data_IF_486139733307
#
_entry.id   IF_486139733307
#
_cell.length_a   1.000
_cell.length_b   1.000
_cell.length_c   1.000
_cell.angle_alpha   90.00
_cell.angle_beta   90.00
_cell.angle_gamma   90.00
#
_symmetry.space_group_name_H-M   'P 1'
#
loop_
_entity.id
_entity.type
_entity.pdbx_description
1 polymer ?
#
# COMPACT_ATOMS: atom_id res chain seq x y z
N UNK A 1 22.58 10.81 25.04
CA UNK A 1 22.40 11.95 24.30
C UNK A 1 20.90 12.16 24.56
N UNK A 2 20.61 13.25 24.68
CA UNK A 2 19.23 13.62 24.07
C UNK A 2 18.65 13.71 23.16
N UNK A 3 17.54 13.54 23.00
CA UNK A 3 16.61 13.04 21.39
C UNK A 3 16.68 14.47 20.75
N UNK A 4 16.64 14.77 19.66
CA UNK A 4 16.94 15.55 18.68
C UNK A 4 15.23 15.76 17.83
N UNK A 5 14.80 14.73 17.76
CA UNK A 5 13.03 13.88 17.13
C UNK A 5 12.65 12.85 17.66
N UNK A 6 11.33 12.74 17.63
CA UNK A 6 10.20 11.98 18.38
C UNK A 6 9.60 11.50 16.71
N UNK A 7 9.72 10.39 16.93
CA UNK A 7 8.27 9.86 15.88
C UNK A 7 7.51 8.69 16.62
N UNK A 8 6.20 8.85 16.00
CA UNK A 8 4.85 7.92 16.75
C UNK A 8 4.44 6.89 15.56
N UNK A 9 4.12 5.83 16.25
CA UNK A 9 3.97 4.97 15.09
C UNK A 9 2.08 4.82 15.86
N UNK A 10 1.67 4.63 14.89
CA UNK A 10 0.30 3.75 15.38
C UNK A 10 0.01 2.29 14.26
N UNK A 11 -0.03 1.21 14.89
CA UNK A 11 0.00 -0.29 14.41
C UNK A 11 1.39 -0.28 13.89
N UNK A 12 2.36 0.44 14.13
CA UNK A 12 3.41 0.39 13.14
C UNK A 12 3.31 0.94 11.85
N UNK A 13 2.47 2.37 12.22
CA UNK A 13 3.00 3.20 10.78
C UNK A 13 2.98 4.67 11.33
N UNK A 14 4.22 5.21 10.60
CA UNK A 14 4.38 6.71 10.85
C UNK A 14 3.20 7.49 10.68
N UNK A 15 3.11 8.51 11.57
CA UNK A 15 2.07 9.57 12.12
C UNK A 15 2.93 10.78 11.72
N UNK A 16 2.21 11.84 10.66
CA UNK A 16 3.02 12.67 9.97
C UNK A 16 2.66 14.16 10.75
N UNK A 17 1.76 14.02 11.73
CA UNK A 17 1.61 15.30 12.06
C UNK A 17 1.66 15.44 13.67
N UNK A 18 2.85 14.24 14.11
CA UNK A 18 3.65 14.79 14.97
C UNK A 18 4.59 15.88 15.32
N UNK A 19 4.22 17.07 15.20
CA UNK A 19 5.17 18.27 15.09
C UNK A 19 6.38 18.07 16.98
N UNK A 20 7.41 17.83 16.53
CA UNK A 20 8.21 17.36 17.79
C UNK A 20 8.11 18.32 18.75
N UNK A 21 7.21 18.85 19.51
CA UNK A 21 7.67 20.09 20.66
C UNK A 21 8.36 19.13 21.64
N UNK A 22 9.00 20.26 22.70
CA UNK A 22 9.90 19.76 23.46
C UNK A 22 9.06 18.83 24.86
N UNK A 23 7.83 19.07 24.68
CA UNK A 23 7.30 18.17 26.08
C UNK A 23 6.26 16.79 25.39
N UNK A 24 6.08 16.87 24.24
CA UNK A 24 4.85 15.70 23.50
C UNK A 24 4.83 16.21 22.27
N UNK A 25 3.81 15.40 21.95
CA UNK A 25 3.13 15.69 20.29
C UNK A 25 1.18 14.61 20.31
N UNK A 26 0.70 15.77 19.15
CA UNK A 26 -0.76 15.06 19.53
C UNK A 26 -0.82 14.52 18.59
N UNK A 27 -1.86 13.22 19.12
CA UNK A 27 -2.09 12.10 17.49
C UNK A 27 -3.69 12.21 17.73
N UNK A 28 -3.90 11.90 16.57
CA UNK A 28 -5.73 11.21 16.09
C UNK A 28 -5.44 9.61 16.49
N UNK A 29 -6.18 9.33 17.37
CA UNK A 29 -6.11 7.35 17.59
C UNK A 29 -7.32 6.73 17.10
N UNK A 30 -7.21 5.84 16.32
CA UNK A 30 -8.12 5.36 15.47
C UNK A 30 -9.60 4.76 15.90
N UNK A 31 -10.39 4.53 15.70
CA UNK A 31 -11.89 4.22 16.11
C UNK A 31 -11.96 2.31 16.56
N UNK A 32 -10.66 1.96 16.88
CA UNK A 32 -10.07 0.39 17.42
C UNK A 32 -9.08 0.36 18.38
N UNK A 33 -9.40 -1.21 18.68
CA UNK A 33 -7.67 -1.16 19.80
C UNK A 33 -6.91 -0.76 18.45
N UNK A 34 -5.37 -0.11 19.02
CA UNK A 34 -4.13 0.23 18.48
C UNK A 34 -3.15 -0.01 19.45
N UNK A 35 -2.03 -0.20 18.94
CA UNK A 35 -0.76 0.09 19.56
C UNK A 35 -0.25 1.61 19.28
N UNK A 36 0.47 2.02 19.81
CA UNK A 36 0.97 3.21 19.77
C UNK A 36 2.55 3.16 20.15
N UNK A 37 3.54 3.33 19.26
CA UNK A 37 4.82 2.71 19.59
C UNK A 37 5.37 4.49 19.58
N UNK A 38 6.36 4.81 20.64
CA UNK A 38 7.39 5.94 20.02
C UNK A 38 8.79 5.62 19.99
N UNK A 39 9.45 6.41 18.82
CA UNK A 39 10.83 6.09 18.88
C UNK A 39 11.59 7.38 19.17
N UNK A 40 12.57 7.32 19.94
CA UNK A 40 13.33 8.49 19.76
C UNK A 40 14.66 8.72 19.05
N UNK A 41 14.87 9.76 18.09
CA UNK A 41 16.36 9.69 17.43
C UNK A 41 17.13 11.22 17.73
N UNK A 42 17.96 10.88 17.51
CA UNK A 42 19.44 12.19 17.63
C UNK A 42 20.49 11.58 16.40
N UNK A 43 21.73 12.28 16.90
CA UNK A 43 22.61 12.37 15.77
C UNK A 43 23.15 10.57 15.78
N UNK A 44 23.20 10.15 16.77
CA UNK A 44 23.82 8.76 16.99
C UNK A 44 23.17 7.59 16.65
N UNK A 45 21.63 7.82 16.63
CA UNK A 45 20.70 6.63 16.04
C UNK A 45 19.18 6.56 16.59
N UNK A 46 18.63 5.77 16.77
CA UNK A 46 17.33 6.01 16.72
C UNK A 46 16.93 4.42 18.85
N UNK A 47 16.67 5.21 19.38
CA UNK A 47 15.78 4.29 20.19
C UNK A 47 15.54 2.96 19.34
N UNK A 48 15.28 2.05 20.30
CA UNK A 48 13.96 1.09 20.67
C UNK A 48 12.62 1.56 20.50
N UNK A 49 11.74 0.65 20.00
CA UNK A 49 10.14 1.38 20.27
C UNK A 49 9.52 1.07 21.58
N UNK A 50 9.26 2.40 22.25
CA UNK A 50 8.57 2.11 23.67
C UNK A 50 6.44 2.49 23.11
N UNK A 51 6.41 0.97 23.36
CA UNK A 51 5.07 0.85 22.97
C UNK A 51 3.90 0.47 24.11
N UNK A 52 2.86 1.39 23.79
CA UNK A 52 1.63 0.73 24.67
C UNK A 52 0.29 0.43 23.81
N UNK A 53 -0.63 -0.45 24.19
CA UNK A 53 -1.66 -0.95 23.85
C UNK A 53 -3.04 -0.11 24.14
N UNK A 54 -3.77 0.17 23.46
CA UNK A 54 -4.89 1.19 23.44
C UNK A 54 -6.01 0.17 23.34
N UNK A 55 -6.74 0.09 24.10
CA UNK A 55 -8.11 -0.70 24.00
C UNK A 55 -9.40 0.63 24.25
N UNK A 56 -9.84 0.59 22.94
CA UNK A 56 -10.85 1.16 22.92
C UNK A 56 -12.80 0.90 23.93
N UNK A 57 -13.39 1.63 24.73
CA UNK A 57 -14.51 1.58 25.14
C UNK A 57 -15.26 1.66 23.96
N UNK A 58 -16.37 0.88 23.53
CA UNK A 58 -17.63 1.17 23.09
C UNK A 58 -17.74 -0.12 22.20
N UNK A 59 -18.56 -0.02 21.22
CA UNK A 59 -19.10 -1.05 20.02
C UNK A 59 -17.92 -1.12 19.14
N UNK A 60 -17.49 -2.38 19.43
CA UNK A 60 -15.89 -2.84 18.59
C UNK A 60 -17.03 -3.25 17.43
N UNK A 61 -16.72 -3.18 16.21
CA UNK A 61 -16.93 -3.40 15.14
C UNK A 61 -15.98 -4.90 15.28
N UNK A 62 -16.17 -6.00 15.60
CA UNK A 62 -15.56 -7.13 15.53
C UNK A 62 -14.93 -7.30 14.07
N UNK A 63 -13.92 -7.89 14.67
CA UNK A 63 -13.16 -8.00 13.66
C UNK A 63 -13.72 -9.19 11.68
N UNK A 64 -14.59 -9.43 12.00
CA UNK A 64 -15.12 -9.86 10.78
C UNK A 64 -16.84 -9.20 10.43
N UNK A 65 -17.12 -8.33 11.39
CA UNK A 65 -18.05 -6.91 10.70
C UNK A 65 -17.35 -5.93 9.75
N UNK A 66 -15.83 -5.38 10.37
CA UNK A 66 -15.08 -4.86 9.56
C UNK A 66 -14.63 -5.15 8.53
N UNK A 67 -15.32 -5.24 7.13
CA UNK A 67 -14.24 -5.32 6.46
C UNK A 67 -14.17 -4.02 5.23
N UNK A 68 -12.80 -3.89 4.76
CA UNK A 68 -12.78 -2.41 4.33
C UNK A 68 -12.63 -2.37 2.76
N UNK A 69 -13.25 -1.27 1.69
CA UNK A 69 -12.73 -1.39 0.69
C UNK A 69 -11.66 -1.87 -0.04
N UNK A 70 -11.35 -2.63 -0.97
CA UNK A 70 -10.09 -2.49 -1.41
C UNK A 70 -10.16 -1.62 -3.24
N UNK A 71 -9.54 -0.80 -3.21
CA UNK A 71 -8.50 -0.31 -4.33
C UNK A 71 -7.51 -1.07 -4.93
N UNK A 72 -7.44 -1.56 -6.57
CA UNK A 72 -6.60 -2.07 -7.00
C UNK A 72 -6.08 -1.17 -8.38
N UNK A 73 -5.09 -1.23 -9.06
CA UNK A 73 -4.38 -0.73 -9.97
C UNK A 73 -3.32 -2.01 -10.41
N UNK A 74 -3.91 -2.81 -11.47
CA UNK A 74 -3.39 -3.80 -12.42
C UNK A 74 -2.35 -3.48 -13.21
N UNK A 75 -1.38 -2.88 -13.51
CA UNK A 75 -0.49 -2.55 -14.95
C UNK A 75 -0.22 -4.11 -15.14
N UNK A 76 0.12 -3.56 -16.68
CA UNK A 76 1.14 -5.00 -17.21
C UNK A 76 0.31 -5.52 -18.74
N UNK A 77 0.54 -6.02 -19.40
CA UNK A 77 -0.19 -7.02 -20.09
C UNK A 77 -1.73 -7.24 -20.30
N UNK A 78 -2.64 -7.06 -20.96
CA UNK A 78 -3.82 -7.38 -20.58
C UNK A 78 -4.00 -8.56 -19.91
N UNK A 79 -3.08 -9.49 -20.09
CA UNK A 79 -3.55 -10.93 -19.67
C UNK A 79 -2.99 -11.09 -18.03
N UNK A 80 -1.70 -10.99 -17.65
CA UNK A 80 -1.13 -10.46 -15.92
C UNK A 80 -2.19 -9.13 -15.74
N UNK A 81 -2.13 -8.60 -16.38
CA UNK A 81 -3.06 -7.34 -14.95
C UNK A 81 -4.76 -7.39 -15.15
N UNK A 82 -5.34 -8.89 -16.07
CA UNK A 82 -6.57 -9.28 -16.06
C UNK A 82 -6.67 -10.47 -15.01
N UNK A 83 -5.92 -11.19 -15.10
CA UNK A 83 -5.30 -12.69 -14.60
C UNK A 83 -5.52 -11.88 -12.73
N UNK A 84 -4.77 -11.22 -12.37
CA UNK A 84 -4.61 -10.45 -11.35
C UNK A 84 -5.56 -9.83 -10.48
N UNK A 85 -6.51 -9.09 -11.49
CA UNK A 85 -7.81 -8.61 -11.41
C UNK A 85 -8.37 -9.32 -11.05
N UNK A 86 -8.88 -9.96 -11.84
CA UNK A 86 -9.89 -11.13 -11.39
C UNK A 86 -9.79 -11.94 -10.24
N UNK A 87 -8.46 -12.05 -9.73
CA UNK A 87 -8.32 -13.19 -8.09
C UNK A 87 -9.04 -11.71 -7.41
N UNK A 88 -8.54 -10.85 -7.31
CA UNK A 88 -8.85 -9.50 -6.14
C UNK A 88 -10.45 -9.06 -6.24
N UNK A 89 -11.20 -9.56 -7.79
CA UNK A 89 -12.81 -9.15 -7.50
C UNK A 89 -13.21 -10.23 -6.60
N UNK A 90 -12.43 -11.49 -6.56
CA UNK A 90 -13.56 -12.86 -6.15
C UNK A 90 -13.15 -12.37 -4.26
N UNK A 91 -12.47 -11.60 -4.19
CA UNK A 91 -12.71 -11.25 -2.70
C UNK A 91 -13.30 -10.28 -1.79
N UNK A 92 -14.06 -10.01 -2.81
CA UNK A 92 -15.22 -8.69 -2.57
C UNK A 92 -16.32 -9.66 -1.73
N UNK A 93 -16.70 -9.11 -0.56
CA UNK A 93 -18.22 -9.70 0.45
C UNK A 93 -17.04 -10.63 1.31
N UNK A 94 -15.93 -11.38 1.01
CA UNK A 94 -15.10 -11.76 1.85
C UNK A 94 -14.29 -11.39 3.08
N UNK A 95 -12.87 -10.85 2.20
CA UNK A 95 -11.67 -9.95 3.05
C UNK A 95 -12.05 -8.25 2.77
N UNK A 96 -12.90 -8.48 1.92
CA UNK A 96 -13.35 -6.84 1.30
C UNK A 96 -14.55 -6.56 1.16
N UNK A 97 -14.96 -5.72 2.06
CA UNK A 97 -16.60 -5.01 1.62
C UNK A 97 -16.97 -4.75 0.14
N UNK A 98 -16.74 -3.81 -0.61
CA UNK A 98 -16.17 -3.93 -2.04
C UNK A 98 -14.73 -4.28 -2.31
N UNK A 99 -14.73 -4.05 -3.70
CA UNK A 99 -13.22 -4.17 -4.28
C UNK A 99 -13.84 -3.49 -5.80
N UNK A 100 -12.47 -2.91 -6.25
CA UNK A 100 -12.42 -1.86 -7.23
C UNK A 100 -11.29 -2.26 -7.73
N UNK A 101 -11.06 -2.83 -8.85
CA UNK A 101 -9.68 -2.86 -9.75
C UNK A 101 -9.57 -2.66 -11.27
N UNK A 102 -8.54 -1.11 -11.72
CA UNK A 102 -8.67 -1.10 -12.37
C UNK A 102 -7.54 -2.00 -13.64
N UNK A 103 -7.55 -2.13 -14.43
CA UNK A 103 -6.81 -2.64 -15.22
C UNK A 103 -6.17 -1.30 -16.31
N UNK A 104 -4.80 -1.64 -16.40
CA UNK A 104 -4.24 -0.46 -17.51
C UNK A 104 -3.24 -1.68 -18.17
N UNK A 105 -3.49 -1.92 -19.59
CA UNK A 105 -3.02 -2.82 -20.07
C UNK A 105 -1.91 -1.86 -21.05
N UNK A 106 -0.26 -2.20 -21.16
CA UNK A 106 0.13 -1.70 -22.28
C UNK A 106 0.60 0.23 -21.89
N UNK A 107 0.03 0.39 -20.71
CA UNK A 107 -0.11 2.13 -20.49
C UNK A 107 1.21 2.62 -20.68
N UNK A 108 1.02 4.47 -20.40
CA UNK A 108 1.74 5.36 -19.59
C UNK A 108 2.19 5.53 -18.52
N UNK A 109 3.52 6.21 -18.06
CA UNK A 109 3.62 6.46 -16.66
C UNK A 109 2.74 7.47 -15.98
N UNK A 110 2.19 8.35 -17.18
CA UNK A 110 0.86 9.35 -16.90
C UNK A 110 -0.14 8.78 -16.59
N UNK A 111 -0.77 7.89 -17.05
CA UNK A 111 -2.24 7.37 -16.59
C UNK A 111 -1.76 6.75 -15.51
N UNK A 112 -0.83 5.87 -15.29
CA UNK A 112 -0.57 5.54 -14.20
C UNK A 112 -0.47 6.29 -12.93
N UNK A 113 0.01 7.43 -13.25
CA UNK A 113 -0.11 8.53 -11.73
C UNK A 113 -1.00 8.85 -11.91
N UNK A 114 -1.93 9.16 -12.71
CA UNK A 114 -3.47 9.82 -12.82
C UNK A 114 -4.67 9.05 -12.21
N UNK A 115 -4.22 7.73 -12.15
CA UNK A 115 -4.91 6.57 -11.66
C UNK A 115 -4.75 6.46 -10.42
N UNK A 116 -3.61 6.29 -9.75
CA UNK A 116 -2.72 6.26 -8.55
C UNK A 116 -3.75 7.48 -7.66
N UNK A 117 -3.75 8.83 -8.51
CA UNK A 117 -3.81 10.26 -7.80
C UNK A 117 -5.59 10.14 -7.28
N UNK A 118 -6.45 9.31 -8.33
CA UNK A 118 -7.37 9.23 -8.11
C UNK A 118 -8.03 8.34 -7.07
N UNK A 119 -7.09 6.82 -6.71
CA UNK A 119 -7.16 6.09 -5.69
C UNK A 119 -7.02 6.46 -4.31
N UNK A 120 -5.98 7.40 -4.26
CA UNK A 120 -5.48 8.36 -3.25
C UNK A 120 -6.89 9.24 -2.54
N UNK A 121 -7.33 10.14 -3.53
CA UNK A 121 -8.91 10.72 -3.32
C UNK A 121 -9.87 10.31 -2.47
N UNK A 122 -9.77 8.02 -3.46
CA UNK A 122 -11.19 7.80 -2.85
C UNK A 122 -10.84 7.03 -1.33
N UNK A 123 -9.69 6.52 -1.36
CA UNK A 123 -9.21 5.55 -0.52
C UNK A 123 -9.58 6.74 1.04
N UNK A 124 -10.04 5.99 2.38
CA UNK A 124 -9.56 6.00 3.86
C UNK A 124 -8.08 5.50 4.53
N UNK A 125 -8.48 5.70 5.73
CA UNK A 125 -7.28 5.19 6.55
C UNK A 125 -7.67 4.10 6.91
N UNK A 126 -8.80 3.45 6.89
CA UNK A 126 -9.41 2.20 6.89
C UNK A 126 -9.34 0.91 5.37
N UNK A 127 -9.68 1.80 4.20
CA UNK A 127 -9.57 0.88 3.51
C UNK A 127 -7.76 0.09 2.60
N UNK A 128 -8.03 -0.68 2.17
CA UNK A 128 -6.64 -1.17 1.41
C UNK A 128 -6.36 -0.59 -0.01
N UNK A 129 -5.14 -0.51 -0.81
CA UNK A 129 -4.64 -0.17 -2.48
C UNK A 129 -3.45 -1.13 -2.14
N UNK A 130 -3.64 -2.11 -3.51
CA UNK A 130 -3.28 -2.93 -3.78
C UNK A 130 -2.96 -2.66 -5.25
N UNK A 131 -1.55 -2.36 -5.44
CA UNK A 131 -0.91 -1.84 -6.93
C UNK A 131 -0.02 -3.22 -7.40
N UNK A 132 -0.52 -3.69 -8.38
CA UNK A 132 0.55 -4.61 -9.21
C UNK A 132 0.87 -4.64 -10.06
N UNK A 133 1.96 -4.62 -10.93
CA UNK A 133 2.80 -3.99 -12.29
C UNK A 133 3.44 -5.24 -12.17
N UNK A 134 3.30 -5.46 -13.76
CA UNK A 134 4.16 -6.29 -14.39
C UNK A 134 4.56 -6.06 -15.81
N UNK A 135 5.95 -6.23 -16.04
CA UNK A 135 6.44 -6.39 -17.49
C UNK A 135 7.87 -5.20 -17.66
N UNK A 136 7.90 -4.63 -18.83
CA UNK A 136 9.38 -3.86 -18.61
C UNK A 136 8.97 -2.90 -19.39
N UNK A 137 8.19 -1.87 -17.76
CA UNK A 137 7.82 -0.48 -17.87
C UNK A 137 8.79 -0.04 -17.52
N UNK A 138 10.00 0.60 -18.33
CA UNK A 138 10.94 1.75 -17.94
C UNK A 138 10.89 3.06 -17.91
N UNK A 139 9.79 3.42 -17.90
CA UNK A 139 9.05 4.88 -18.40
C UNK A 139 8.49 5.96 -17.18
N UNK A 140 7.80 4.49 -16.24
CA UNK A 140 6.71 5.24 -15.35
C UNK A 140 8.18 6.11 -14.40
N UNK A 141 7.22 6.96 -14.06
CA UNK A 141 8.52 7.93 -12.85
C UNK A 141 8.26 7.67 -11.69
N UNK A 142 9.59 6.62 -11.29
CA UNK A 142 9.80 6.08 -10.50
C UNK A 142 9.54 7.23 -8.80
N UNK A 143 10.27 8.17 -8.67
CA UNK A 143 9.77 9.14 -7.74
C UNK A 143 8.52 9.29 -7.53
N UNK A 144 7.61 9.64 -8.25
CA UNK A 144 6.35 10.40 -8.04
C UNK A 144 4.99 8.97 -7.85
N UNK A 145 5.46 7.81 -8.36
CA UNK A 145 4.69 6.84 -7.47
C UNK A 145 5.18 6.48 -6.19
N UNK A 146 6.15 7.05 -5.89
CA UNK A 146 6.89 6.36 -4.35
C UNK A 146 5.93 7.46 -3.39
N UNK A 147 6.60 9.13 -3.70
CA UNK A 147 5.55 9.79 -3.12
C UNK A 147 4.28 9.55 -3.26
N UNK A 148 3.25 9.17 -4.45
CA UNK A 148 2.01 8.72 -4.24
C UNK A 148 1.41 7.44 -3.40
N UNK A 149 2.35 6.57 -3.46
CA UNK A 149 1.81 5.42 -2.78
C UNK A 149 2.54 5.81 -0.97
N UNK A 150 3.56 6.62 -0.54
CA UNK A 150 3.76 6.98 0.57
C UNK A 150 3.09 8.33 1.21
N UNK A 151 1.79 8.60 0.35
CA UNK A 151 0.80 9.50 0.59
C UNK A 151 -0.56 9.04 0.74
N UNK A 152 -0.78 7.74 0.83
CA UNK A 152 -1.97 7.15 0.76
C UNK A 152 -2.39 7.00 2.05
N UNK A 153 -3.54 6.93 2.38
CA UNK A 153 -4.22 7.12 3.68
C UNK A 153 -4.38 5.48 4.45
N UNK A 154 -4.49 4.79 3.34
CA UNK A 154 -4.82 3.68 3.59
C UNK A 154 -3.51 2.65 3.91
N UNK A 155 -3.85 0.82 4.15
CA UNK A 155 -2.82 -0.02 4.21
C UNK A 155 -2.72 0.12 2.58
N UNK A 156 -1.43 -0.03 1.81
CA UNK A 156 -0.60 -0.20 0.57
C UNK A 156 -0.04 -1.63 0.38
N UNK A 157 -0.12 -2.21 -0.53
CA UNK A 157 0.53 -3.47 -0.96
C UNK A 157 1.15 -3.17 -2.66
N UNK A 158 2.41 -3.34 -2.86
CA UNK A 158 2.93 -2.90 -4.02
C UNK A 158 3.09 -4.62 -4.37
N UNK A 159 2.74 -5.04 -5.52
CA UNK A 159 3.47 -6.17 -5.92
C UNK A 159 4.06 -5.81 -7.45
N UNK A 160 5.25 -6.28 -7.33
CA UNK A 160 6.16 -6.36 -8.83
C UNK A 160 6.52 -7.20 -9.28
N UNK A 161 6.42 -7.87 -10.48
CA UNK A 161 6.50 -9.04 -11.02
C UNK A 161 7.18 -8.05 -12.16
N UNK A 162 8.49 -7.58 -12.07
CA UNK A 162 9.33 -7.39 -13.41
C UNK A 162 10.50 -7.80 -13.39
N UNK A 163 11.39 -8.38 -14.65
CA UNK A 163 12.53 -8.60 -14.72
C UNK A 163 14.21 -7.81 -14.50
N UNK A 164 13.97 -7.48 -13.14
CA UNK A 164 15.03 -6.38 -12.96
C UNK A 164 16.51 -7.08 -12.64
N UNK A 165 17.57 -6.25 -12.52
CA UNK A 165 18.49 -7.10 -12.18
C UNK A 165 18.55 -7.06 -10.23
N UNK A 166 19.30 -8.03 -9.54
CA UNK A 166 18.59 -8.43 -8.55
C UNK A 166 19.33 -7.18 -7.52
N UNK A 167 20.72 -6.15 -8.11
CA UNK A 167 20.63 -4.64 -7.83
C UNK A 167 19.84 -3.77 -7.89
N UNK A 168 19.33 -3.45 -9.11
CA UNK A 168 18.38 -2.64 -8.45
C UNK A 168 16.69 -2.74 -8.36
N UNK A 169 17.01 -4.37 -8.11
CA UNK A 169 15.12 -4.71 -7.57
C UNK A 169 15.55 -4.24 -6.01
N UNK A 170 16.54 -4.65 -5.19
CA UNK A 170 17.04 -4.75 -3.65
C UNK A 170 16.88 -2.76 -3.38
N UNK A 171 17.63 -2.30 -4.38
CA UNK A 171 18.00 -1.15 -4.29
C UNK A 171 16.12 -0.44 -4.03
N UNK A 172 15.37 -0.20 -5.20
CA UNK A 172 13.69 -0.11 -5.14
C UNK A 172 13.15 -0.47 -4.21
N UNK A 173 12.94 -1.63 -3.64
CA UNK A 173 12.51 -2.23 -2.51
C UNK A 173 12.95 -1.94 -1.30
N UNK A 174 14.22 -1.98 -1.19
CA UNK A 174 14.77 -0.59 0.42
C UNK A 174 14.00 0.01 0.07
N UNK A 175 13.89 1.00 -0.60
CA UNK A 175 13.79 2.51 -0.80
C UNK A 175 11.94 2.64 -0.37
N UNK A 176 11.05 1.57 -1.36
CA UNK A 176 9.54 1.61 -0.85
C UNK A 176 9.22 1.15 -0.10
N UNK A 177 9.70 -0.04 0.83
CA UNK A 177 9.45 -0.77 1.90
C UNK A 177 10.03 -0.03 3.54
N UNK A 178 10.42 1.01 3.14
CA UNK A 178 11.17 1.96 4.26
C UNK A 178 10.00 2.30 4.84
N UNK A 179 10.36 2.53 6.35
CA UNK A 179 9.02 2.20 7.30
C UNK A 179 7.87 4.06 6.85
N UNK A 180 8.72 4.75 6.61
CA UNK A 180 8.54 5.78 6.45
C UNK A 180 7.35 5.65 5.27
N UNK A 181 6.95 5.32 4.37
CA UNK A 181 6.37 5.07 3.57
C UNK A 181 4.78 4.19 3.66
N UNK A 182 4.97 3.54 5.03
CA UNK A 182 4.02 2.48 4.85
C UNK A 182 3.46 1.39 4.16
N UNK A 183 4.41 1.25 3.10
CA UNK A 183 3.76 0.23 1.94
C UNK A 183 4.93 -1.47 2.05
N UNK A 184 4.09 -2.26 1.56
CA UNK A 184 4.34 -3.35 1.93
C UNK A 184 4.91 -3.81 0.61
N UNK A 185 6.12 -4.09 -0.03
CA UNK A 185 6.71 -4.13 -1.28
C UNK A 185 6.62 -5.97 -1.23
N UNK A 186 6.27 -6.34 -2.46
CA UNK A 186 6.60 -7.88 -2.76
C UNK A 186 6.79 -7.97 -4.07
N UNK A 187 8.10 -8.89 -4.46
CA UNK A 187 9.10 -8.92 -5.89
C UNK A 187 9.25 -9.97 -6.06
N UNK A 188 9.03 -9.98 -7.27
CA UNK A 188 9.47 -11.16 -8.36
C UNK A 188 10.90 -10.77 -8.53
N UNK A 189 11.80 -11.63 -8.17
CA UNK A 189 13.19 -11.50 -8.90
C UNK A 189 14.20 -12.68 -9.47
N UNK A 190 14.75 -12.29 -10.50
CA UNK A 190 15.30 -13.57 -11.24
C UNK A 190 16.73 -13.88 -10.89
N UNK A 191 16.61 -14.82 -9.84
CA UNK A 191 16.87 -16.33 -10.49
C UNK A 191 15.75 -17.59 -10.18
N UNK A 192 14.76 -17.18 -9.81
CA UNK A 192 13.88 -17.98 -10.09
C UNK A 192 12.64 -17.37 -11.03
N UNK A 193 12.40 -18.69 -12.01
CA UNK A 193 11.39 -18.22 -13.09
C UNK A 193 10.27 -17.92 -12.97
N UNK A 194 9.71 -16.98 -13.06
CA UNK A 194 8.16 -16.89 -12.89
C UNK A 194 6.96 -17.53 -14.48
N UNK A 195 6.72 -18.54 -13.71
CA UNK A 195 5.40 -19.57 -14.75
C UNK A 195 4.32 -19.05 -14.25
N UNK A 196 3.52 -18.54 -15.31
CA UNK A 196 2.49 -18.74 -15.70
C UNK A 196 2.10 -19.71 -16.16
N UNK A 197 1.00 -20.73 -15.88
CA UNK A 197 0.41 -21.40 -15.60
C UNK A 197 -0.85 -21.81 -16.74
N UNK A 198 -1.33 -22.37 -17.84
CA UNK A 198 -2.34 -21.66 -18.60
C UNK A 198 -3.62 -22.35 -17.87
N UNK A 199 -3.74 -23.29 -16.60
CA UNK A 199 -4.97 -23.98 -16.13
C UNK A 199 -5.30 -22.76 -14.79
N UNK A 200 -4.78 -21.40 -14.76
CA UNK A 200 -5.16 -20.01 -14.12
C UNK A 200 -5.84 -19.12 -14.94
N UNK A 201 -6.23 -19.99 -16.02
CA UNK A 201 -6.98 -18.92 -16.88
C UNK A 201 -8.11 -18.61 -16.56
N UNK A 202 -8.75 -18.12 -15.85
CA UNK A 202 -9.86 -17.22 -14.93
C UNK A 202 -10.58 -16.51 -16.70
N UNK A 203 -11.45 -17.23 -16.88
CA UNK A 203 -12.52 -15.92 -17.39
C UNK A 203 -13.21 -14.77 -17.13
N UNK A 204 -12.20 -13.98 -17.93
CA UNK A 204 -12.49 -12.45 -17.99
C UNK A 204 -13.67 -11.88 -17.84
N UNK A 205 -14.41 -11.03 -17.13
CA UNK A 205 -15.34 -9.74 -17.19
C UNK A 205 -15.08 -9.13 -19.09
N UNK A 206 -15.73 -9.01 -19.62
CA UNK A 206 -15.56 -8.46 -21.52
C UNK A 206 -15.02 -6.53 -21.27
N UNK A 207 -15.40 -6.00 -19.85
CA UNK A 207 -14.87 -4.47 -19.85
C UNK A 207 -14.44 -4.34 -18.11
N UNK A 208 -13.63 -3.38 -17.75
CA UNK A 208 -12.82 -3.11 -17.22
C UNK A 208 -14.00 -2.24 -16.35
N UNK A 209 -14.15 -2.48 -15.23
CA UNK A 209 -15.00 -1.78 -14.07
C UNK A 209 -13.89 -0.08 -14.16
N UNK A 210 -14.63 0.62 -13.80
CA UNK A 210 -14.14 2.13 -13.82
C UNK A 210 -14.31 2.36 -12.16
N UNK A 211 -13.40 3.22 -11.77
CA UNK A 211 -13.54 3.51 -10.12
C UNK A 211 -14.77 4.27 -10.60
N UNK A 212 -15.62 4.03 -9.26
CA UNK A 212 -16.59 5.40 -9.25
C UNK A 212 -16.54 6.55 -9.11
N UNK A 213 -16.95 7.59 -9.63
CA UNK A 213 -16.85 8.92 -9.34
C UNK A 213 -17.23 9.38 -7.95
N UNK A 214 -16.03 9.84 -7.63
CA UNK A 214 -17.19 10.43 -6.45
C UNK A 214 -18.00 11.66 -6.47
N UNK A 215 -19.21 11.85 -5.82
CA UNK A 215 -20.03 13.09 -6.34
C UNK A 215 -19.65 13.80 -5.61
#
# INVERSE_FOLDING_TARGET
APAATIRVLINGRFVKNAEPSRIGTEIFLPEQDCEVSVIARNRYGSSEPASVKLRRKGKQLLSDEFKPNLYALAIGTFREAGSFAGLLERQKGSYYRNVSVKVLADTTGFNVLKELTQIRKMATDTDAVIVFFSGHAANAPYLQIKETLAAMPGRVAYFLNIALSENRADAMVNDLSAPENGVSVFVAVGNQSSFENTEWEITQPKTAPEFPIPR
#
